data_IF_485982322139
#
_entry.id   IF_485982322139
#
_cell.length_a   1.000
_cell.length_b   1.000
_cell.length_c   1.000
_cell.angle_alpha   90.00
_cell.angle_beta   90.00
_cell.angle_gamma   90.00
#
_symmetry.space_group_name_H-M   'P 1'
#
loop_
_entity.id
_entity.type
_entity.pdbx_description
1 polymer ?
#
# COMPACT_ATOMS: atom_id res chain seq x y z
N UNK A 1 -26.87 -44.01 -68.78
CA UNK A 1 -25.50 -44.03 -69.24
C UNK A 1 -25.82 -42.54 -69.05
N UNK A 2 -24.89 -41.64 -68.20
CA UNK A 2 -24.97 -40.64 -67.51
C UNK A 2 -23.39 -39.96 -67.93
N UNK A 3 -23.52 -39.29 -69.03
CA UNK A 3 -22.21 -38.95 -69.26
C UNK A 3 -21.54 -37.33 -68.51
N UNK A 4 -20.58 -37.66 -67.81
CA UNK A 4 -20.19 -36.46 -66.68
C UNK A 4 -19.45 -35.42 -67.82
N UNK A 5 -19.36 -34.48 -68.37
CA UNK A 5 -18.41 -33.09 -68.68
C UNK A 5 -17.89 -32.69 -67.94
N UNK A 6 -16.56 -33.47 -67.87
CA UNK A 6 -15.09 -32.03 -66.92
C UNK A 6 -15.13 -30.56 -67.79
N UNK A 7 -15.63 -30.25 -66.81
CA UNK A 7 -15.53 -28.56 -67.55
C UNK A 7 -13.87 -28.14 -66.89
N UNK A 8 -12.87 -28.06 -67.89
CA UNK A 8 -11.77 -27.78 -67.58
C UNK A 8 -11.77 -26.08 -67.46
N UNK A 9 -11.31 -25.58 -66.24
CA UNK A 9 -11.01 -24.47 -65.52
C UNK A 9 -9.57 -24.21 -65.67
N UNK A 10 -9.49 -23.34 -67.02
CA UNK A 10 -7.81 -22.66 -66.76
C UNK A 10 -8.17 -21.11 -66.03
N UNK A 11 -7.55 -21.30 -64.80
CA UNK A 11 -6.95 -19.82 -63.78
C UNK A 11 -6.26 -19.12 -65.16
N UNK A 12 -7.04 -18.02 -65.00
CA UNK A 12 -6.60 -16.30 -65.57
C UNK A 12 -5.92 -15.99 -64.63
N UNK A 13 -4.00 -15.89 -65.71
CA UNK A 13 -3.36 -15.74 -64.61
C UNK A 13 -3.08 -14.38 -63.94
N UNK A 14 -4.18 -13.62 -64.44
CA UNK A 14 -4.46 -12.18 -63.39
C UNK A 14 -5.32 -12.22 -62.11
N UNK A 15 -6.07 -13.35 -62.05
CA UNK A 15 -6.20 -13.87 -60.71
C UNK A 15 -5.48 -14.58 -60.04
N UNK A 16 -4.52 -15.42 -60.30
CA UNK A 16 -3.45 -15.47 -59.37
C UNK A 16 -2.42 -14.45 -58.53
N UNK A 17 -2.02 -13.73 -59.81
CA UNK A 17 -1.74 -12.14 -59.37
C UNK A 17 -2.31 -11.36 -58.38
N UNK A 18 -3.61 -11.60 -58.67
CA UNK A 18 -4.55 -10.68 -57.19
C UNK A 18 -4.29 -11.59 -55.90
N UNK A 19 -4.58 -13.15 -56.34
CA UNK A 19 -4.40 -13.51 -54.94
C UNK A 19 -3.34 -13.44 -54.18
N UNK A 20 -2.03 -13.45 -54.83
CA UNK A 20 -0.73 -13.25 -54.22
C UNK A 20 -0.64 -12.21 -53.76
N UNK A 21 -0.80 -10.74 -54.28
CA UNK A 21 -1.10 -9.36 -54.10
C UNK A 21 -1.24 -9.48 -52.49
N UNK A 22 -2.88 -10.02 -52.58
CA UNK A 22 -3.39 -10.06 -51.65
C UNK A 22 -3.21 -10.66 -50.01
N UNK A 23 -2.71 -12.00 -50.29
CA UNK A 23 -1.37 -12.65 -49.28
C UNK A 23 -0.23 -12.04 -48.90
N UNK A 24 0.12 -11.43 -49.60
CA UNK A 24 1.61 -10.89 -49.54
C UNK A 24 1.50 -9.65 -47.84
N UNK A 25 0.66 -8.83 -47.83
CA UNK A 25 0.35 -7.94 -46.51
C UNK A 25 0.16 -9.19 -45.12
N UNK A 26 1.93 -9.24 -44.82
CA UNK A 26 0.95 -9.40 -43.38
C UNK A 26 0.59 -8.07 -42.12
N UNK A 27 -0.98 -8.25 -42.09
CA UNK A 27 -1.31 -8.21 -41.21
C UNK A 27 -0.76 -7.87 -40.09
N UNK A 28 0.45 -7.06 -39.67
CA UNK A 28 1.24 -6.54 -38.49
C UNK A 28 -0.18 -5.94 -37.50
N UNK A 29 -0.89 -6.81 -36.87
CA UNK A 29 -1.93 -5.94 -35.72
C UNK A 29 -0.27 -5.57 -35.10
N UNK A 30 -0.53 -4.00 -35.07
CA UNK A 30 -0.10 -3.42 -33.55
C UNK A 30 -1.08 -3.18 -32.77
N UNK A 31 -1.33 -3.80 -31.71
CA UNK A 31 -1.92 -3.29 -30.71
C UNK A 31 -1.68 -2.14 -30.07
N UNK A 32 -2.28 -1.45 -30.07
CA UNK A 32 -2.32 -0.32 -30.00
C UNK A 32 -2.60 -0.39 -27.96
N UNK A 33 -1.57 0.12 -27.12
CA UNK A 33 -2.31 -0.44 -25.83
C UNK A 33 -2.45 0.40 -25.23
N UNK A 34 -2.98 2.10 -25.92
CA UNK A 34 -3.39 2.96 -24.76
C UNK A 34 -4.90 3.33 -25.25
N UNK A 35 -5.81 3.36 -24.28
CA UNK A 35 -7.31 3.07 -24.35
C UNK A 35 -7.14 4.85 -24.80
N UNK A 36 -8.56 5.09 -25.69
CA UNK A 36 -8.73 6.48 -25.56
C UNK A 36 -10.38 6.99 -25.36
N UNK A 37 -10.58 8.00 -24.61
CA UNK A 37 -11.86 8.06 -23.53
C UNK A 37 -12.59 9.81 -24.30
N UNK A 38 -13.87 9.25 -24.74
CA UNK A 38 -14.13 10.48 -25.68
C UNK A 38 -14.71 11.57 -24.10
N UNK A 39 -14.07 12.78 -24.67
CA UNK A 39 -14.40 13.87 -23.63
C UNK A 39 -15.73 14.69 -24.11
N UNK A 40 -15.93 14.37 -24.83
CA UNK A 40 -17.82 15.06 -25.07
C UNK A 40 -18.48 14.70 -24.17
N UNK A 41 -18.69 13.95 -23.39
CA UNK A 41 -19.50 13.17 -22.19
C UNK A 41 -18.85 13.65 -21.08
N UNK A 42 -18.12 14.43 -20.67
CA UNK A 42 -17.31 14.95 -19.46
C UNK A 42 -17.78 16.31 -19.38
N UNK A 43 -18.59 16.57 -18.20
CA UNK A 43 -19.85 17.75 -17.91
C UNK A 43 -18.61 19.18 -17.45
N UNK A 44 -17.67 19.85 -17.99
CA UNK A 44 -16.58 20.22 -17.76
C UNK A 44 -16.96 21.91 -18.22
N UNK A 45 -16.28 22.98 -17.90
CA UNK A 45 -16.31 24.28 -18.17
C UNK A 45 -15.56 24.31 -19.93
N UNK A 46 -14.37 23.19 -19.09
CA UNK A 46 -13.02 23.83 -19.37
C UNK A 46 -12.56 22.39 -20.40
N UNK A 47 -13.16 21.83 -21.30
CA UNK A 47 -12.72 20.96 -22.29
C UNK A 47 -11.44 20.53 -22.92
N UNK A 48 -10.89 21.78 -23.12
CA UNK A 48 -9.62 21.89 -24.50
C UNK A 48 -8.59 21.57 -23.20
N UNK A 49 -8.70 22.32 -21.93
CA UNK A 49 -7.48 21.73 -20.89
C UNK A 49 -7.48 20.59 -20.32
N UNK A 50 -7.99 19.68 -20.20
CA UNK A 50 -7.80 18.59 -19.84
C UNK A 50 -7.29 17.21 -21.09
N UNK A 51 -6.39 16.70 -20.02
CA UNK A 51 -5.42 15.75 -20.48
C UNK A 51 -5.91 14.20 -20.09
N UNK A 52 -6.58 13.59 -20.90
CA UNK A 52 -6.97 12.25 -20.04
C UNK A 52 -6.37 10.79 -20.81
N UNK A 53 -4.99 11.47 -21.73
CA UNK A 53 -4.02 10.63 -22.34
C UNK A 53 -3.23 10.08 -20.78
N UNK A 54 -3.33 10.68 -19.50
CA UNK A 54 -3.07 9.58 -18.40
C UNK A 54 -3.59 8.56 -17.79
N UNK A 55 -4.88 8.60 -18.34
CA UNK A 55 -5.76 7.30 -18.13
C UNK A 55 -5.56 6.54 -19.15
N UNK A 56 -5.37 6.60 -19.96
CA UNK A 56 -5.63 6.07 -21.22
C UNK A 56 -4.84 4.26 -20.97
N UNK A 57 -3.82 4.25 -20.12
CA UNK A 57 -3.01 2.88 -19.62
C UNK A 57 -3.84 2.42 -18.33
N UNK A 58 -3.79 1.13 -18.28
CA UNK A 58 -4.51 0.83 -16.97
C UNK A 58 -2.98 0.52 -16.11
N UNK A 59 -3.72 1.17 -14.65
CA UNK A 59 -2.99 1.05 -13.59
C UNK A 59 -1.63 2.28 -14.06
N UNK A 60 -2.02 3.18 -14.78
CA UNK A 60 -1.17 4.50 -14.72
C UNK A 60 -1.90 5.31 -13.22
N UNK A 61 -0.80 5.99 -12.27
CA UNK A 61 -0.92 7.01 -11.47
C UNK A 61 -0.48 8.32 -11.91
N UNK A 62 -0.91 9.03 -11.25
CA UNK A 62 -0.41 10.42 -11.32
C UNK A 62 0.60 10.49 -10.68
N UNK A 63 2.25 10.82 -11.15
CA UNK A 63 3.12 10.84 -10.18
C UNK A 63 3.31 12.10 -9.12
N UNK A 64 3.48 11.13 -8.00
CA UNK A 64 2.79 12.14 -6.67
C UNK A 64 3.00 11.30 -5.47
N UNK A 65 2.74 11.93 -3.98
CA UNK A 65 2.88 11.03 -2.79
C UNK A 65 1.50 11.17 -2.24
N UNK A 66 1.06 9.70 -1.83
CA UNK A 66 -0.36 9.31 -1.38
C UNK A 66 0.09 8.44 -0.31
N UNK A 67 -0.82 8.95 0.60
CA UNK A 67 -1.18 8.00 1.40
C UNK A 67 -2.31 6.33 1.49
N UNK A 68 -1.59 5.48 1.27
CA UNK A 68 -2.45 4.27 1.20
C UNK A 68 -2.28 3.08 2.03
N UNK A 69 -3.76 2.13 1.87
CA UNK A 69 -3.03 1.34 2.78
C UNK A 69 -2.29 -0.26 2.86
N UNK A 70 -1.08 -0.86 2.76
CA UNK A 70 -0.64 -1.43 3.02
C UNK A 70 -1.15 -2.94 3.00
N UNK A 71 -0.95 -3.52 1.62
CA UNK A 71 -1.72 -5.40 1.69
C UNK A 71 -0.58 -6.23 1.14
N UNK A 72 -0.35 -6.73 2.10
CA UNK A 72 0.91 -7.97 1.82
C UNK A 72 -0.03 -9.08 1.59
N UNK A 73 0.30 -9.88 0.72
CA UNK A 73 -0.62 -11.65 0.17
C UNK A 73 -1.94 -11.13 0.79
N UNK A 74 -2.99 -10.39 0.70
CA UNK A 74 -4.21 -10.31 0.68
C UNK A 74 -4.70 -9.04 2.45
N UNK A 75 -3.46 -9.66 3.43
CA UNK A 75 -3.58 -9.44 4.38
C UNK A 75 -3.70 -7.85 4.83
N UNK A 76 -4.46 -7.03 5.38
CA UNK A 76 -4.25 -5.36 5.77
C UNK A 76 -3.34 -4.90 6.82
N UNK A 77 -2.58 -4.18 6.31
CA UNK A 77 -1.95 -3.66 7.60
C UNK A 77 -1.74 -2.24 7.54
N UNK A 78 -0.90 -1.28 7.46
CA UNK A 78 -1.39 0.52 8.14
C UNK A 78 -0.73 0.79 7.17
N UNK A 79 -1.20 2.16 7.62
CA UNK A 79 -1.63 3.23 6.17
C UNK A 79 -0.19 3.48 6.18
N UNK A 80 0.42 3.79 4.84
CA UNK A 80 1.70 4.21 4.86
C UNK A 80 1.77 4.91 3.22
N UNK A 81 2.72 6.87 3.64
CA UNK A 81 3.12 7.12 2.46
C UNK A 81 3.75 6.42 1.31
N UNK A 82 3.28 6.36 0.14
CA UNK A 82 3.63 5.63 -1.07
C UNK A 82 4.33 6.98 -2.11
N UNK A 83 4.95 6.85 -3.02
CA UNK A 83 5.48 7.59 -3.76
C UNK A 83 5.21 7.27 -5.33
N UNK A 84 4.86 7.53 -5.85
CA UNK A 84 4.35 7.32 -7.26
C UNK A 84 5.61 7.90 -8.05
N UNK A 85 6.29 7.22 -8.94
CA UNK A 85 7.54 7.82 -9.84
C UNK A 85 6.96 7.56 -10.97
N UNK A 86 7.74 8.04 -12.14
CA UNK A 86 8.02 7.70 -13.37
C UNK A 86 9.02 6.96 -13.95
N UNK A 87 8.76 5.91 -13.60
CA UNK A 87 10.25 4.61 -14.01
C UNK A 87 11.17 5.05 -15.16
N UNK A 88 12.07 5.00 -15.27
CA UNK A 88 13.29 5.44 -16.81
C UNK A 88 13.45 4.59 -18.18
N UNK A 89 12.44 3.70 -17.44
CA UNK A 89 12.26 2.59 -18.81
C UNK A 89 11.07 3.30 -19.22
N UNK A 90 10.09 3.29 -18.95
CA UNK A 90 8.60 3.86 -19.52
C UNK A 90 8.56 5.35 -19.02
N UNK A 91 8.66 6.17 -19.76
CA UNK A 91 8.29 7.86 -19.58
C UNK A 91 6.86 8.19 -19.49
N UNK A 92 6.19 6.75 -20.15
CA UNK A 92 4.37 6.98 -19.77
C UNK A 92 4.05 6.60 -18.90
N UNK A 93 4.89 5.41 -18.06
CA UNK A 93 4.61 5.03 -17.08
C UNK A 93 4.42 5.24 -15.50
N UNK A 94 4.05 4.86 -14.77
CA UNK A 94 4.27 5.47 -13.02
C UNK A 94 4.04 3.87 -12.45
N UNK A 95 5.13 3.71 -11.56
CA UNK A 95 5.67 2.46 -10.11
C UNK A 95 5.34 3.18 -9.17
N UNK A 96 5.19 2.49 -8.31
CA UNK A 96 5.18 3.00 -6.31
C UNK A 96 6.41 2.38 -6.42
N UNK A 97 6.83 3.35 -5.48
CA UNK A 97 8.13 3.57 -5.12
C UNK A 97 8.28 3.39 -3.35
N UNK A 98 8.20 1.93 -2.73
CA UNK A 98 8.39 1.38 -1.47
C UNK A 98 9.73 2.09 -1.04
N UNK A 99 9.79 2.46 0.07
CA UNK A 99 11.46 3.25 0.77
C UNK A 99 11.96 1.59 1.41
N UNK A 100 13.19 1.99 1.81
CA UNK A 100 14.02 1.16 3.14
C UNK A 100 13.12 0.44 3.94
N UNK A 101 12.43 1.59 4.79
CA UNK A 101 11.44 2.49 5.81
C UNK A 101 10.07 1.05 5.83
N UNK A 102 9.50 1.60 4.86
CA UNK A 102 8.17 0.80 4.26
C UNK A 102 8.63 -0.56 3.86
N UNK A 103 9.36 -0.91 3.37
CA UNK A 103 10.06 -2.34 2.50
C UNK A 103 9.79 -3.22 3.80
N UNK A 104 10.71 -2.64 5.25
CA UNK A 104 10.75 -3.61 6.77
C UNK A 104 9.34 -4.30 7.01
N UNK A 105 8.17 -3.49 6.40
CA UNK A 105 6.77 -3.60 6.66
C UNK A 105 6.65 -4.85 6.07
N UNK A 106 7.13 -5.71 5.07
CA UNK A 106 6.49 -6.57 4.09
C UNK A 106 6.67 -7.60 4.94
N UNK A 107 7.74 -7.71 5.93
CA UNK A 107 8.00 -8.84 6.78
C UNK A 107 8.80 -10.09 5.99
N UNK A 108 9.55 -9.87 5.41
CA UNK A 108 10.66 -10.42 4.90
C UNK A 108 11.42 -11.35 5.24
N UNK A 109 12.42 -12.69 5.30
CA UNK A 109 13.30 -13.27 6.14
C UNK A 109 14.58 -12.36 5.63
N UNK A 110 15.44 -12.34 6.30
CA UNK A 110 16.69 -11.15 6.86
C UNK A 110 17.82 -11.69 5.13
N UNK A 111 17.40 -12.93 4.62
CA UNK A 111 18.03 -13.35 3.40
C UNK A 111 17.15 -12.54 2.38
N UNK A 112 16.51 -12.44 2.28
CA UNK A 112 15.28 -12.14 1.24
C UNK A 112 15.39 -10.87 1.13
N UNK A 113 15.76 -9.96 1.98
CA UNK A 113 15.52 -8.50 2.34
C UNK A 113 16.76 -7.98 1.91
N UNK A 114 18.19 -8.51 2.68
CA UNK A 114 19.52 -8.62 2.41
C UNK A 114 19.93 -8.40 0.51
N UNK A 115 18.82 -9.10 -0.74
CA UNK A 115 19.29 -9.59 -1.47
C UNK A 115 18.07 -8.86 -2.16
N UNK A 116 17.50 -8.17 -1.84
CA UNK A 116 16.88 -6.35 -2.46
C UNK A 116 17.46 -5.59 -3.30
N UNK A 117 17.42 -5.11 -4.24
CA UNK A 117 18.29 -4.70 -5.34
C UNK A 117 17.18 -3.28 -4.81
N UNK A 118 17.49 -1.98 -5.28
CA UNK A 118 17.29 -0.99 -4.79
C UNK A 118 17.42 0.17 -6.36
N UNK A 119 16.82 0.96 -6.56
CA UNK A 119 16.87 1.93 -7.80
C UNK A 119 16.45 3.15 -6.93
N UNK A 120 16.91 4.63 -8.06
CA UNK A 120 16.54 5.67 -7.32
C UNK A 120 16.91 5.86 -6.32
N UNK A 121 18.67 5.93 -6.57
CA UNK A 121 19.71 6.86 -5.21
C UNK A 121 19.08 5.29 -4.25
N UNK A 122 18.85 4.57 -4.35
CA UNK A 122 18.60 3.28 -3.08
C UNK A 122 17.19 4.20 -2.49
N UNK A 123 16.18 4.89 -3.35
CA UNK A 123 15.28 4.93 -2.40
C UNK A 123 13.97 4.14 -2.83
N UNK A 124 13.62 3.48 -3.76
CA UNK A 124 12.81 2.81 -3.92
C UNK A 124 13.03 0.82 -3.76
N UNK A 125 12.46 0.18 -3.30
CA UNK A 125 12.63 -1.12 -3.81
C UNK A 125 12.06 -1.48 -5.23
N UNK A 126 13.58 -2.61 -6.02
CA UNK A 126 13.31 -3.36 -7.20
C UNK A 126 12.18 -4.47 -6.87
N UNK A 127 11.00 -4.40 -7.49
CA UNK A 127 10.06 -5.51 -7.83
C UNK A 127 10.15 -6.75 -8.62
N UNK A 128 11.30 -6.45 -9.30
CA UNK A 128 11.91 -7.91 -10.06
C UNK A 128 13.21 -8.42 -9.40
N UNK A 129 13.33 -7.65 -7.98
CA UNK A 129 14.54 -8.22 -7.11
C UNK A 129 14.22 -9.84 -6.50
N UNK A 130 13.07 -10.19 -6.32
CA UNK A 130 12.70 -11.17 -6.03
C UNK A 130 11.72 -11.78 -7.00
N UNK A 131 12.15 -13.00 -7.13
CA UNK A 131 11.07 -13.76 -7.85
C UNK A 131 9.95 -14.19 -7.89
N UNK A 132 8.82 -13.74 -8.81
CA UNK A 132 7.33 -13.95 -7.93
C UNK A 132 6.39 -12.52 -6.93
N UNK A 133 7.65 -11.72 -6.64
CA UNK A 133 7.04 -10.49 -5.50
C UNK A 133 7.05 -9.32 -7.07
N UNK A 134 5.28 -8.91 -6.56
CA UNK A 134 4.93 -7.98 -7.53
C UNK A 134 4.00 -6.61 -6.38
N UNK A 135 4.55 -5.63 -6.88
CA UNK A 135 3.70 -4.61 -5.75
C UNK A 135 3.01 -3.33 -7.23
N UNK A 136 1.64 -3.19 -6.36
CA UNK A 136 0.54 -2.55 -7.45
C UNK A 136 0.13 -1.64 -6.78
N UNK A 137 -0.26 -0.25 -7.29
CA UNK A 137 -1.10 0.65 -6.32
C UNK A 137 -2.34 0.36 -6.70
N UNK A 138 -3.98 0.17 -6.09
CA UNK A 138 -5.08 0.22 -6.36
C UNK A 138 -5.62 1.64 -5.89
N UNK A 139 -6.29 2.78 -6.56
CA UNK A 139 -6.62 3.55 -6.07
C UNK A 139 -8.04 3.87 -6.04
N UNK A 140 -8.80 2.31 -6.61
CA UNK A 140 -10.14 2.48 -6.46
C UNK A 140 -10.64 2.21 -4.76
N UNK A 141 -9.53 1.31 -4.71
CA UNK A 141 -9.57 0.80 -2.72
C UNK A 141 -8.42 1.77 -1.62
N UNK A 142 -7.82 2.33 -2.42
CA UNK A 142 -6.77 3.00 -1.40
C UNK A 142 -5.72 2.42 -0.75
N UNK A 143 -5.24 1.42 -1.69
CA UNK A 143 -4.28 0.63 -1.22
C UNK A 143 -3.48 0.17 -2.13
N UNK A 144 -2.12 -0.41 -1.33
CA UNK A 144 -0.70 -0.50 -2.35
C UNK A 144 -1.02 -1.89 -2.03
N UNK A 145 -1.12 -3.15 -2.97
CA UNK A 145 -0.94 -4.51 -3.11
C UNK A 145 0.34 -5.03 -2.94
N UNK A 146 0.90 -5.64 -2.27
CA UNK A 146 2.20 -6.61 -2.32
C UNK A 146 1.79 -7.99 -2.24
N UNK A 147 2.09 -8.72 -3.57
CA UNK A 147 2.24 -9.95 -3.73
C UNK A 147 3.84 -10.45 -3.23
N UNK A 148 4.31 -11.72 -2.55
CA UNK A 148 5.22 -12.01 -2.01
C UNK A 148 4.88 -13.19 -1.41
N UNK A 149 6.20 -14.34 -2.67
CA UNK A 149 6.03 -15.53 -2.50
C UNK A 149 6.77 -16.00 -0.71
N UNK A 150 5.82 -17.05 -0.47
CA UNK A 150 6.12 -17.55 0.91
C UNK A 150 6.99 -17.80 1.45
N UNK A 151 8.37 -18.13 0.66
CA UNK A 151 9.49 -18.79 0.87
C UNK A 151 10.76 -17.63 1.34
N UNK A 152 9.99 -16.33 0.78
CA UNK A 152 10.32 -15.59 1.30
C UNK A 152 10.14 -14.40 2.28
N UNK A 153 8.68 -14.70 2.93
CA UNK A 153 8.74 -14.33 3.98
C UNK A 153 9.27 -14.88 5.47
N UNK A 154 8.89 -14.25 6.52
CA UNK A 154 9.48 -14.58 7.69
C UNK A 154 7.92 -15.53 8.16
N UNK A 155 8.55 -16.68 9.35
CA UNK A 155 7.53 -17.73 9.40
C UNK A 155 6.55 -16.36 10.17
N UNK A 156 5.35 -16.68 9.68
CA UNK A 156 4.02 -15.82 10.67
C UNK A 156 2.95 -16.93 10.76
N UNK A 157 2.48 -16.69 11.76
CA UNK A 157 1.38 -16.90 11.89
C UNK A 157 -0.25 -16.31 12.35
N UNK A 158 -1.66 -16.51 12.57
CA UNK A 158 -2.84 -15.75 12.30
C UNK A 158 -2.39 -14.73 12.99
N UNK A 159 -2.12 -15.11 14.52
CA UNK A 159 -1.53 -14.57 16.03
C UNK A 159 -0.46 -13.68 15.89
N UNK A 160 0.30 -13.81 15.10
CA UNK A 160 1.94 -13.74 15.00
C UNK A 160 2.68 -12.69 14.43
N UNK A 161 3.16 -10.92 14.79
CA UNK A 161 3.23 -10.06 13.90
C UNK A 161 4.90 -9.84 13.93
N UNK A 162 5.32 -9.78 12.89
CA UNK A 162 7.26 -9.78 13.06
C UNK A 162 7.64 -8.48 13.50
N UNK A 163 8.66 -9.04 14.05
CA UNK A 163 9.42 -7.85 15.06
C UNK A 163 9.71 -6.71 14.00
N UNK A 164 9.99 -6.76 12.93
CA UNK A 164 9.80 -5.84 12.31
C UNK A 164 8.92 -4.42 11.66
N UNK A 165 7.88 -5.25 12.23
CA UNK A 165 6.29 -4.23 12.09
C UNK A 165 6.06 -3.39 13.46
N UNK A 166 7.08 -3.70 14.23
CA UNK A 166 6.59 -3.49 15.57
C UNK A 166 6.76 -1.81 16.08
N UNK A 167 5.71 -1.11 16.35
CA UNK A 167 6.39 0.46 16.42
C UNK A 167 6.79 0.84 18.09
N UNK A 168 7.85 1.31 18.14
CA UNK A 168 8.12 1.85 19.87
C UNK A 168 7.12 2.85 19.94
N UNK A 169 6.20 3.45 19.08
CA UNK A 169 5.31 4.40 19.48
C UNK A 169 6.03 6.19 19.58
N UNK A 170 5.14 6.75 19.51
CA UNK A 170 6.02 8.46 19.85
C UNK A 170 6.43 8.99 20.93
N UNK A 171 7.25 9.67 21.13
CA UNK A 171 8.24 10.23 22.52
C UNK A 171 7.05 10.80 23.28
N UNK A 172 6.58 10.40 24.36
CA UNK A 172 5.44 11.58 25.23
C UNK A 172 5.78 11.39 26.84
N UNK A 173 5.14 12.29 27.40
CA UNK A 173 4.74 12.48 29.04
C UNK A 173 3.81 12.52 29.08
N UNK A 174 3.49 11.27 30.26
CA UNK A 174 2.05 11.22 30.76
C UNK A 174 1.96 11.19 32.32
N UNK A 175 0.29 11.67 32.49
CA UNK A 175 0.35 11.73 34.26
C UNK A 175 -1.14 11.46 34.30
N UNK A 176 -1.26 10.09 34.93
CA UNK A 176 -2.31 10.23 35.58
C UNK A 176 -2.43 10.02 37.19
N UNK A 177 -3.59 10.06 37.62
CA UNK A 177 -3.89 10.36 39.11
C UNK A 177 -5.38 10.14 39.18
N UNK A 178 -5.24 9.53 40.62
CA UNK A 178 -6.52 9.28 41.40
C UNK A 178 -6.10 9.79 42.63
N UNK A 179 -7.69 10.41 43.02
CA UNK A 179 -7.82 10.96 44.62
C UNK A 179 -9.19 10.76 44.96
N UNK A 180 -8.76 10.18 46.27
CA UNK A 180 -10.21 9.65 47.41
C UNK A 180 -9.90 10.97 48.18
N UNK A 181 -11.68 11.17 48.56
CA UNK A 181 -12.16 12.07 49.65
C UNK A 181 -12.78 11.36 50.33
N UNK A 182 -12.53 10.78 51.73
CA UNK A 182 -13.97 10.29 52.62
C UNK A 182 -13.95 11.15 53.86
N UNK A 183 -15.04 11.56 54.24
CA UNK A 183 -15.37 12.31 55.46
C UNK A 183 -16.54 11.34 55.88
N UNK A 184 -16.01 11.27 57.49
CA UNK A 184 -17.16 9.92 58.38
C UNK A 184 -17.39 10.94 59.50
N UNK A 185 -18.31 10.85 60.13
CA UNK A 185 -19.19 11.85 61.18
C UNK A 185 -19.75 10.67 62.80
N UNK A 186 -18.93 10.87 63.35
CA UNK A 186 -19.61 10.22 64.27
C UNK A 186 -20.20 10.79 65.41
N UNK A 187 -21.78 10.23 65.83
CA UNK A 187 -23.12 10.61 66.37
C UNK A 187 -22.88 10.57 67.69
N UNK A 188 -22.11 9.97 68.08
CA UNK A 188 -21.66 9.78 69.85
C UNK A 188 -20.38 10.24 70.31
N UNK A 189 -19.17 10.19 69.56
CA UNK A 189 -18.61 11.05 69.85
C UNK A 189 -17.18 11.59 69.60
N UNK A 190 -17.96 13.12 69.43
CA UNK A 190 -17.51 14.26 68.84
C UNK A 190 -16.80 14.55 67.77
N UNK A 191 -15.80 13.78 67.00
CA UNK A 191 -15.24 13.67 66.59
C UNK A 191 -15.10 13.35 64.67
N UNK A 192 -15.31 13.95 64.15
CA UNK A 192 -14.85 14.00 62.78
C UNK A 192 -13.49 13.64 61.88
N UNK A 193 -13.87 12.50 61.14
CA UNK A 193 -12.53 11.77 60.69
C UNK A 193 -12.54 12.76 59.04
N UNK A 194 -11.44 12.98 58.61
CA UNK A 194 -11.59 13.56 56.74
C UNK A 194 -10.12 12.84 56.66
N UNK A 195 -10.56 12.15 54.96
CA UNK A 195 -9.21 11.59 54.82
C UNK A 195 -9.24 11.85 53.03
N UNK A 196 -8.01 12.32 52.69
CA UNK A 196 -7.96 12.74 51.49
C UNK A 196 -6.54 11.45 50.98
N UNK A 197 -6.97 10.52 50.04
CA UNK A 197 -5.81 9.83 49.48
C UNK A 197 -5.64 10.19 48.16
N UNK A 198 -4.11 10.54 47.50
CA UNK A 198 -4.19 10.05 46.00
C UNK A 198 -2.93 9.31 45.83
N UNK A 199 -2.94 9.14 44.93
CA UNK A 199 -1.66 7.64 44.04
C UNK A 199 -2.37 8.50 42.98
N UNK A 200 -0.76 7.97 41.71
CA UNK A 200 -1.08 8.29 40.05
C UNK A 200 0.56 7.85 39.93
N UNK A 201 0.65 8.13 38.47
CA UNK A 201 1.53 7.61 37.46
C UNK A 201 2.75 9.08 36.80
N UNK A 202 3.68 8.90 36.77
CA UNK A 202 4.43 10.14 36.14
C UNK A 202 5.13 8.87 34.44
N UNK A 203 4.79 9.31 33.59
CA UNK A 203 5.80 8.17 32.64
C UNK A 203 6.17 9.33 31.54
N UNK A 204 7.44 8.92 30.91
CA UNK A 204 7.71 9.18 30.11
C UNK A 204 8.55 7.96 29.05
N UNK A 205 7.94 8.06 27.83
CA UNK A 205 8.07 7.31 26.75
C UNK A 205 9.15 7.98 25.55
N UNK A 206 10.26 7.59 25.37
CA UNK A 206 11.13 8.05 24.17
C UNK A 206 11.65 6.89 23.57
N UNK A 207 11.63 6.19 22.16
CA UNK A 207 12.25 5.19 21.66
C UNK A 207 11.44 3.66 22.74
N UNK A 208 12.39 2.60 22.35
CA UNK A 208 11.99 1.72 23.22
C UNK A 208 11.71 1.50 24.46
N UNK A 209 12.06 2.58 25.18
CA UNK A 209 12.31 2.72 26.32
C UNK A 209 11.05 3.85 27.36
N UNK A 210 10.24 3.29 28.37
CA UNK A 210 8.90 3.27 28.90
C UNK A 210 9.20 3.55 30.24
N UNK A 211 9.92 5.32 31.05
CA UNK A 211 10.08 5.21 32.08
C UNK A 211 9.03 5.55 33.22
N UNK A 212 8.56 4.59 33.94
CA UNK A 212 7.10 4.84 34.97
C UNK A 212 7.96 5.13 36.11
N UNK A 213 7.04 6.42 36.85
CA UNK A 213 7.60 6.55 38.05
C UNK A 213 5.98 6.58 38.93
N UNK A 214 5.84 5.93 40.20
CA UNK A 214 4.46 6.13 40.72
C UNK A 214 4.59 6.94 42.26
N UNK A 215 3.83 7.20 42.57
CA UNK A 215 3.38 8.20 43.85
C UNK A 215 1.96 7.94 44.39
N UNK A 216 2.23 8.16 45.96
CA UNK A 216 1.02 7.67 46.75
C UNK A 216 0.77 9.12 47.96
N UNK A 217 -0.07 9.68 48.25
CA UNK A 217 -0.16 10.53 49.05
C UNK A 217 -0.97 10.02 50.54
N UNK A 218 -1.16 10.51 51.39
CA UNK A 218 -2.52 10.05 52.37
C UNK A 218 -2.15 11.52 53.10
N UNK A 219 -3.34 12.34 53.22
CA UNK A 219 -3.77 12.86 54.38
C UNK A 219 -5.37 12.75 54.94
N UNK A 220 -4.61 12.93 56.44
CA UNK A 220 -5.99 12.83 57.58
C UNK A 220 -6.13 14.09 58.46
N UNK A 221 -7.38 14.25 58.84
CA UNK A 221 -7.97 15.36 59.95
C UNK A 221 -8.58 14.86 60.40
N UNK A 222 -8.62 15.14 61.80
CA UNK A 222 -9.45 15.19 62.38
C UNK A 222 -9.93 16.16 63.40
N UNK A 223 -11.29 16.38 63.61
CA UNK A 223 -11.48 17.64 64.62
C UNK A 223 -11.85 17.44 65.97
#
# INVERSE_FOLDING_TARGET
>A
MYSYKLVSYRPNMVCLYISVALNIYPINSIAHNDIEFNTDVLDVEDKKNINLNHFSRANYIIPGSYSLTLRVNGDELSEIPVKFITPKNDPKGSEPCLSPVETQKLGLTKDAYNSLAWWNDNQCVDPNSLAGMSITGDFSTSSLNVSVPQAYLEYSAPNWDPPSRWDEGIPAIMLDYNLNATANHSYNDGNDIYALNGNGLVGINTGAWRWRAEWQSRLDYNT
#
